data_IF_421065121263
#
_entry.id   IF_421065121263
#
_cell.length_a   1.000
_cell.length_b   1.000
_cell.length_c   1.000
_cell.angle_alpha   90.00
_cell.angle_beta   90.00
_cell.angle_gamma   90.00
#
_symmetry.space_group_name_H-M   'P 1'
#
loop_
_entity.id
_entity.type
_entity.pdbx_description
1 polymer ?
#
# COMPACT_ATOMS: atom_id res chain seq x y z
N UNK A 1 9.01 0.13 43.71
CA UNK A 1 10.21 0.86 43.33
C UNK A 1 10.81 0.37 42.39
N UNK A 2 11.47 0.12 41.23
CA UNK A 2 11.60 -0.65 40.00
C UNK A 2 11.56 0.40 38.56
N UNK A 3 12.59 1.86 38.85
CA UNK A 3 12.58 2.46 37.47
C UNK A 3 13.39 1.70 36.67
N UNK A 4 12.50 1.39 35.97
CA UNK A 4 12.85 0.71 34.36
C UNK A 4 13.14 1.90 33.67
N UNK A 5 14.88 2.65 33.89
CA UNK A 5 15.02 3.84 33.03
C UNK A 5 14.51 3.30 31.19
N UNK A 6 14.07 4.33 30.70
CA UNK A 6 13.72 4.60 29.03
C UNK A 6 14.60 5.58 28.69
N UNK A 7 16.16 5.40 28.96
CA UNK A 7 17.05 5.66 28.36
C UNK A 7 17.93 4.72 27.79
N UNK A 8 17.33 3.24 27.40
CA UNK A 8 18.47 2.49 27.25
C UNK A 8 18.10 1.77 25.50
N UNK A 9 17.44 2.26 25.20
CA UNK A 9 17.01 1.93 24.01
C UNK A 9 17.11 2.79 22.74
N UNK A 10 16.86 4.05 22.92
CA UNK A 10 17.50 5.42 22.09
C UNK A 10 18.82 5.49 22.19
N UNK A 11 19.41 4.98 23.16
CA UNK A 11 20.92 5.47 22.96
C UNK A 11 21.57 4.41 21.87
N UNK A 12 21.03 3.34 21.52
CA UNK A 12 21.66 1.99 20.72
C UNK A 12 21.84 2.40 19.29
N UNK A 13 20.81 3.45 18.81
CA UNK A 13 20.77 3.88 17.20
C UNK A 13 21.62 5.06 17.02
N UNK A 14 21.48 5.88 18.13
CA UNK A 14 22.36 6.99 17.78
C UNK A 14 23.57 7.56 18.29
N UNK A 15 23.88 6.45 19.64
CA UNK A 15 25.35 5.91 20.03
C UNK A 15 26.06 5.13 18.89
N UNK A 16 25.75 4.64 17.58
CA UNK A 16 26.70 4.51 16.98
C UNK A 16 27.56 5.70 16.25
N UNK A 17 28.30 5.88 17.23
CA UNK A 17 29.19 7.38 16.84
C UNK A 17 30.46 6.81 16.30
N UNK A 18 31.08 7.70 15.46
CA UNK A 18 32.64 7.97 15.02
C UNK A 18 33.28 6.77 15.35
N UNK A 19 32.70 5.92 16.12
CA UNK A 19 33.84 4.80 16.52
C UNK A 19 34.19 3.24 16.18
N UNK A 20 32.80 3.21 15.82
CA UNK A 20 32.55 1.72 15.16
C UNK A 20 33.05 1.45 13.99
N UNK A 21 33.97 0.25 13.77
CA UNK A 21 34.68 -0.11 12.62
C UNK A 21 34.07 -0.72 11.54
N UNK A 22 33.77 0.08 10.64
CA UNK A 22 33.89 0.33 9.18
C UNK A 22 32.82 -1.18 8.92
N UNK A 23 33.11 -2.64 9.13
CA UNK A 23 33.03 -3.77 9.32
C UNK A 23 31.87 -4.16 10.16
N UNK A 24 31.63 -3.66 11.03
CA UNK A 24 30.67 -3.79 12.07
C UNK A 24 29.65 -2.72 11.83
N UNK A 25 29.46 -1.76 11.46
CA UNK A 25 28.23 -1.05 10.70
C UNK A 25 27.57 -1.78 9.75
N UNK A 26 28.61 -2.00 8.24
CA UNK A 26 28.23 -3.22 7.14
C UNK A 26 27.70 -4.19 7.99
N UNK A 27 27.81 -5.05 8.53
CA UNK A 27 27.24 -6.23 9.41
C UNK A 27 25.94 -5.55 10.02
N UNK A 28 26.20 -5.08 10.56
CA UNK A 28 24.37 -4.42 11.24
C UNK A 28 23.59 -4.33 10.26
N UNK A 29 23.68 -3.26 10.09
CA UNK A 29 23.34 -2.88 8.13
C UNK A 29 22.45 -4.00 7.39
N UNK A 30 23.31 -4.89 6.97
CA UNK A 30 22.89 -6.34 6.59
C UNK A 30 22.08 -7.00 7.22
N UNK A 31 22.39 -6.87 8.47
CA UNK A 31 21.73 -7.87 9.63
C UNK A 31 20.43 -7.27 9.24
N UNK A 32 20.06 -6.11 9.92
CA UNK A 32 18.75 -5.41 10.49
C UNK A 32 18.25 -5.57 8.80
N UNK A 33 18.73 -5.35 7.17
CA UNK A 33 18.08 -5.50 5.97
C UNK A 33 17.39 -7.03 5.82
N UNK A 34 18.20 -7.81 6.58
CA UNK A 34 17.58 -9.25 6.50
C UNK A 34 16.74 -9.24 7.67
N UNK A 35 16.62 -9.43 8.41
CA UNK A 35 15.47 -9.73 9.35
C UNK A 35 14.12 -8.34 8.78
N UNK A 36 14.40 -7.69 8.30
CA UNK A 36 13.15 -6.70 7.91
C UNK A 36 13.12 -7.48 6.71
N UNK A 37 13.86 -8.47 5.72
CA UNK A 37 12.91 -9.19 4.33
C UNK A 37 12.23 -10.30 5.19
N UNK A 38 12.97 -10.97 6.41
CA UNK A 38 12.14 -11.85 6.78
C UNK A 38 11.02 -11.98 7.39
N UNK A 39 11.19 -10.60 7.80
CA UNK A 39 9.32 -10.03 8.49
C UNK A 39 8.56 -9.72 7.73
N UNK A 40 8.86 -9.16 6.36
CA UNK A 40 8.03 -8.72 4.98
C UNK A 40 7.42 -9.92 4.54
N UNK A 41 8.28 -11.08 4.42
CA UNK A 41 7.47 -12.58 3.86
C UNK A 41 7.18 -13.26 4.53
N UNK A 42 7.28 -13.04 5.80
CA UNK A 42 6.17 -13.62 7.25
C UNK A 42 5.00 -13.00 7.08
N UNK A 43 4.64 -11.50 6.95
CA UNK A 43 3.56 -10.96 6.86
C UNK A 43 3.02 -11.03 5.56
N UNK A 44 3.64 -11.18 4.20
CA UNK A 44 3.24 -11.69 3.04
C UNK A 44 2.23 -12.94 3.29
N UNK A 45 3.20 -14.15 3.62
CA UNK A 45 2.28 -15.42 3.63
C UNK A 45 1.55 -15.45 4.44
N UNK A 46 1.30 -14.37 5.79
CA UNK A 46 0.04 -14.49 6.65
C UNK A 46 -1.08 -14.03 5.52
N UNK A 47 -0.92 -13.05 5.22
CA UNK A 47 -2.06 -12.41 4.37
C UNK A 47 -2.83 -13.03 3.08
N UNK A 48 -2.00 -13.82 2.56
CA UNK A 48 -1.84 -15.11 1.43
C UNK A 48 -2.74 -16.01 2.09
N UNK A 49 -2.24 -16.45 3.11
CA UNK A 49 -2.94 -17.62 4.08
C UNK A 49 -4.65 -17.27 4.05
N UNK A 50 -4.36 -15.75 4.94
CA UNK A 50 -5.90 -15.40 4.98
C UNK A 50 -6.78 -15.32 3.70
N UNK A 51 -6.46 -14.43 2.98
CA UNK A 51 -7.06 -14.59 1.31
C UNK A 51 -7.30 -16.05 0.96
N UNK A 52 -6.66 -17.14 1.20
CA UNK A 52 -6.69 -17.97 0.65
C UNK A 52 -7.99 -18.83 1.07
N UNK A 53 -7.61 -18.89 2.70
CA UNK A 53 -8.61 -19.28 3.53
C UNK A 53 -10.23 -18.74 3.01
N UNK A 54 -10.53 -17.68 3.26
CA UNK A 54 -11.65 -17.03 2.90
C UNK A 54 -12.08 -17.04 1.53
N UNK A 55 -11.48 -17.37 0.52
CA UNK A 55 -11.71 -17.71 -0.97
C UNK A 55 -12.25 -19.67 -0.53
N UNK A 56 -11.88 -20.30 -0.17
CA UNK A 56 -11.96 -21.58 0.55
C UNK A 56 -13.54 -21.60 0.86
N UNK A 57 -13.88 -21.19 2.20
CA UNK A 57 -14.92 -21.00 2.40
C UNK A 57 -15.96 -20.26 1.87
N UNK A 58 -16.18 -19.47 1.50
CA UNK A 58 -17.10 -18.53 0.98
C UNK A 58 -16.91 -18.63 -0.58
N UNK A 59 -16.57 -18.76 -1.36
CA UNK A 59 -16.57 -19.59 -3.01
C UNK A 59 -17.11 -20.34 -3.37
N UNK A 60 -18.27 -21.10 -3.94
CA UNK A 60 -18.74 -21.99 -4.14
C UNK A 60 -18.80 -22.39 -6.03
N UNK A 61 -18.48 -21.01 -6.78
CA UNK A 61 -18.25 -21.19 -8.23
C UNK A 61 -17.12 -21.54 -8.80
N UNK A 62 -16.82 -22.42 -9.48
CA UNK A 62 -15.26 -23.19 -9.71
C UNK A 62 -14.64 -21.98 -10.53
N UNK A 63 -15.58 -21.25 -11.43
CA UNK A 63 -14.82 -19.93 -12.42
C UNK A 63 -14.89 -18.84 -11.67
N UNK A 64 -15.70 -18.57 -10.99
CA UNK A 64 -15.42 -17.30 -9.88
C UNK A 64 -14.03 -17.35 -9.01
N UNK A 65 -14.30 -18.69 -8.14
CA UNK A 65 -12.82 -18.97 -7.80
C UNK A 65 -11.77 -18.86 -8.11
N UNK A 66 -11.32 -19.45 -9.54
CA UNK A 66 -10.20 -19.25 -10.57
C UNK A 66 -9.83 -18.35 -10.67
N UNK A 67 -11.51 -16.97 -10.84
CA UNK A 67 -10.81 -15.74 -11.29
C UNK A 67 -10.39 -15.05 -10.16
N UNK A 68 -11.26 -15.24 -9.03
CA UNK A 68 -10.50 -14.72 -7.33
C UNK A 68 -8.94 -14.78 -7.35
N UNK A 69 -8.70 -16.10 -7.19
CA UNK A 69 -7.23 -16.32 -7.52
C UNK A 69 -6.11 -16.07 -8.00
N UNK A 70 -6.79 -16.02 -9.21
CA UNK A 70 -5.89 -15.17 -10.45
C UNK A 70 -5.60 -13.74 -10.57
N UNK A 71 -6.93 -13.01 -9.59
CA UNK A 71 -6.76 -11.39 -9.25
C UNK A 71 -5.52 -11.41 -8.30
N UNK A 72 -5.70 -12.35 -7.31
CA UNK A 72 -5.52 -11.86 -6.16
C UNK A 72 -3.85 -12.57 -5.73
N UNK A 73 -3.65 -14.38 -6.75
CA UNK A 73 -2.46 -14.92 -6.84
C UNK A 73 -1.53 -14.86 -8.70
N UNK A 74 -0.47 -14.78 -8.37
CA UNK A 74 0.68 -14.30 -7.28
C UNK A 74 0.37 -12.90 -6.77
N UNK A 75 0.61 -12.48 -5.60
CA UNK A 75 -0.28 -11.24 -4.97
C UNK A 75 1.50 -10.14 -5.13
N UNK A 76 1.22 -9.14 -5.47
CA UNK A 76 1.95 -7.59 -5.49
C UNK A 76 3.11 -8.17 -4.35
N UNK A 77 3.25 -6.59 -4.01
CA UNK A 77 4.51 -6.32 -2.86
C UNK A 77 3.54 -6.48 -1.59
N UNK A 78 2.14 -6.30 -1.69
CA UNK A 78 1.31 -6.46 -0.45
C UNK A 78 1.38 -5.36 0.41
N UNK A 79 2.09 -4.05 -0.23
CA UNK A 79 2.29 -2.69 0.62
C UNK A 79 1.22 -2.47 2.04
N UNK A 80 -0.10 -2.69 1.49
CA UNK A 80 -1.32 -2.21 2.16
C UNK A 80 -1.41 -3.11 3.69
N UNK A 81 -1.39 -4.04 3.24
CA UNK A 81 -1.68 -5.14 4.62
C UNK A 81 0.26 -5.08 5.48
N UNK A 82 1.02 -5.27 4.83
CA UNK A 82 2.55 -5.11 5.23
C UNK A 82 2.59 -3.35 5.90
N UNK A 83 1.50 -2.41 5.59
CA UNK A 83 1.61 -0.85 6.32
C UNK A 83 0.57 -1.44 7.78
N UNK A 84 -0.03 -2.34 7.98
CA UNK A 84 -1.04 -2.60 8.62
C UNK A 84 -0.73 -3.20 9.61
N UNK A 85 0.48 -4.53 9.11
CA UNK A 85 1.13 -5.13 10.30
C UNK A 85 2.27 -4.14 11.13
N UNK A 86 2.41 -3.26 10.36
CA UNK A 86 3.95 -2.46 10.57
C UNK A 86 3.29 -1.04 11.71
N UNK A 87 2.21 -0.75 11.62
CA UNK A 87 1.41 0.01 12.50
C UNK A 87 0.88 -1.04 13.08
N UNK A 88 0.50 -1.47 13.47
CA UNK A 88 -0.08 -2.88 14.57
C UNK A 88 1.20 -3.18 15.43
N UNK A 89 2.16 -3.06 14.71
CA UNK A 89 3.20 -3.34 15.70
C UNK A 89 3.80 -2.08 16.68
N UNK A 90 3.74 -1.26 15.70
CA UNK A 90 4.52 0.50 16.73
C UNK A 90 2.97 0.57 17.80
N UNK A 91 1.97 0.13 17.52
CA UNK A 91 1.06 0.78 18.60
C UNK A 91 0.83 -0.37 19.92
N UNK A 92 1.73 -1.66 19.42
CA UNK A 92 1.22 -2.74 20.40
C UNK A 92 -0.10 -3.39 20.29
N UNK A 93 -0.56 -3.53 19.11
CA UNK A 93 -1.70 -4.22 18.71
C UNK A 93 -1.13 -5.95 17.84
N UNK A 94 -1.50 -6.54 18.34
CA UNK A 94 -1.54 -8.21 18.19
C UNK A 94 -1.71 -8.67 16.35
N UNK A 95 -1.26 -8.91 15.59
CA UNK A 95 -1.09 -9.14 14.32
C UNK A 95 -2.87 -9.86 14.04
N UNK A 96 -3.29 -10.87 15.03
CA UNK A 96 -4.61 -11.52 15.05
C UNK A 96 -5.43 -10.29 14.87
N UNK A 97 -5.43 -9.20 15.59
CA UNK A 97 -6.52 -8.40 15.40
C UNK A 97 -6.92 -7.46 14.38
N UNK A 98 -5.38 -7.59 13.63
CA UNK A 98 -5.72 -6.85 12.80
C UNK A 98 -5.91 -7.41 11.18
N UNK A 99 -5.46 -8.98 10.90
CA UNK A 99 -5.77 -9.79 10.11
C UNK A 99 -6.88 -9.39 9.21
N UNK A 100 -7.95 -9.46 9.63
CA UNK A 100 -9.65 -8.95 9.00
C UNK A 100 -9.04 -7.56 8.18
N UNK A 101 -9.05 -6.56 8.39
CA UNK A 101 -8.11 -5.54 7.87
C UNK A 101 -7.24 -5.52 7.16
N UNK A 102 -6.44 -6.48 6.82
CA UNK A 102 -5.08 -6.63 6.17
C UNK A 102 -5.68 -7.40 4.90
N UNK A 103 -6.71 -8.24 5.03
CA UNK A 103 -7.46 -9.24 3.97
C UNK A 103 -8.36 -8.05 3.17
N UNK A 104 -8.80 -7.75 3.71
CA UNK A 104 -10.59 -6.39 3.49
C UNK A 104 -9.74 -5.31 2.48
N UNK A 105 -8.59 -4.61 2.90
CA UNK A 105 -8.06 -3.77 1.98
C UNK A 105 -7.25 -4.32 0.77
N UNK A 106 -6.41 -6.10 0.68
CA UNK A 106 -6.08 -6.17 -0.60
C UNK A 106 -6.76 -6.57 -1.23
N UNK A 107 -8.48 -7.17 -0.79
CA UNK A 107 -9.45 -7.71 -1.60
C UNK A 107 -10.11 -6.18 -2.25
N UNK A 108 -9.97 -4.70 -1.14
CA UNK A 108 -10.69 -3.77 -1.91
C UNK A 108 -9.24 -3.24 -3.12
N UNK A 109 -8.10 -3.41 -2.90
CA UNK A 109 -7.34 -3.04 -3.56
C UNK A 109 -7.48 -3.94 -5.05
N UNK A 110 -7.16 -5.15 -4.62
CA UNK A 110 -7.45 -6.02 -5.99
C UNK A 110 -8.74 -6.02 -7.12
N UNK A 111 -10.08 -5.47 -6.56
CA UNK A 111 -11.38 -5.15 -7.10
C UNK A 111 -10.71 -4.33 -8.28
N UNK A 112 -9.64 -2.89 -7.76
CA UNK A 112 -10.11 -1.95 -8.68
C UNK A 112 -8.94 -2.20 -9.63
N UNK A 113 -8.01 -2.77 -9.35
CA UNK A 113 -6.74 -3.66 -10.30
C UNK A 113 -7.95 -4.12 -11.45
N UNK A 114 -8.76 -5.16 -10.97
CA UNK A 114 -9.39 -6.16 -12.45
C UNK A 114 -10.50 -4.91 -12.89
N UNK A 115 -10.71 -4.21 -12.62
CA UNK A 115 -11.80 -3.43 -13.26
C UNK A 115 -11.20 -2.20 -13.96
N UNK A 116 -9.88 -1.69 -13.41
CA UNK A 116 -8.82 -1.05 -13.87
C UNK A 116 -8.49 -1.40 -15.38
N UNK A 117 -8.42 -2.77 -15.12
CA UNK A 117 -7.96 -3.12 -16.37
C UNK A 117 -8.84 -3.64 -17.85
N UNK A 118 -10.12 -3.76 -17.28
CA UNK A 118 -11.02 -3.39 -18.61
C UNK A 118 -10.86 -2.71 -19.41
N UNK A 119 -11.38 -3.44 -20.72
CA UNK A 119 -11.26 -2.38 -21.67
C UNK A 119 -11.86 -1.25 -21.68
N UNK A 120 -13.24 -0.91 -20.84
CA UNK A 120 -14.17 0.61 -20.84
C UNK A 120 -13.38 1.57 -19.85
N UNK A 121 -11.79 0.94 -18.96
CA UNK A 121 -11.16 1.27 -18.82
C UNK A 121 -9.63 1.42 -19.17
N UNK A 122 -8.12 0.96 -18.77
CA UNK A 122 -6.74 0.77 -19.02
C UNK A 122 -7.02 0.08 -20.35
N UNK A 123 -7.91 -0.78 -20.60
CA UNK A 123 -7.74 -1.88 -21.43
C UNK A 123 -6.30 -2.46 -21.59
N UNK A 124 -6.09 -3.15 -19.77
CA UNK A 124 -4.54 -3.34 -19.99
C UNK A 124 -4.48 -4.67 -20.50
N UNK A 125 -3.55 -5.92 -20.96
CA UNK A 125 -3.92 -6.92 -21.31
C UNK A 125 -3.34 -7.78 -20.74
N UNK A 126 -2.16 -7.65 -19.78
CA UNK A 126 -1.43 -8.02 -18.91
C UNK A 126 -1.47 -6.98 -17.20
N UNK A 127 -1.54 -8.51 -16.12
CA UNK A 127 -1.06 -7.98 -14.88
C UNK A 127 -0.48 -8.93 -13.84
N UNK A 128 0.79 -7.78 -13.16
CA UNK A 128 2.01 -8.92 -12.63
C UNK A 128 2.33 -9.88 -13.66
N UNK A 129 2.63 -9.24 -14.74
CA UNK A 129 3.45 -11.11 -15.35
C UNK A 129 2.39 -11.59 -16.38
N UNK A 130 0.87 -11.93 -15.85
CA UNK A 130 0.13 -12.33 -16.37
C UNK A 130 -1.26 -11.66 -17.08
N UNK A 131 -1.90 -12.53 -17.76
CA UNK A 131 -2.93 -12.11 -18.47
C UNK A 131 -4.30 -11.38 -17.60
N UNK A 132 -4.09 -10.05 -17.74
CA UNK A 132 -5.51 -9.45 -17.30
C UNK A 132 -6.92 -10.60 -16.79
N UNK A 133 -7.59 -10.52 -15.91
CA UNK A 133 -8.82 -11.07 -15.55
C UNK A 133 -9.72 -11.10 -16.71
N UNK A 134 -9.87 -9.79 -17.25
CA UNK A 134 -10.88 -9.39 -18.38
C UNK A 134 -10.39 -11.05 -19.49
N UNK A 135 -8.82 -10.76 -20.09
CA UNK A 135 -8.45 -11.34 -20.96
C UNK A 135 -8.37 -12.90 -20.91
N UNK A 136 -8.61 -13.28 -19.59
CA UNK A 136 -8.01 -15.15 -19.45
C UNK A 136 -9.45 -15.66 -19.19
N UNK A 137 -10.79 -14.98 -18.48
CA UNK A 137 -12.00 -15.39 -18.06
C UNK A 137 -13.29 -14.44 -19.00
N UNK A 138 -12.88 -13.60 -19.94
CA UNK A 138 -14.09 -13.01 -20.42
C UNK A 138 -14.15 -11.46 -19.61
N UNK A 139 -14.56 -10.45 -20.15
CA UNK A 139 -15.26 -9.19 -19.69
C UNK A 139 -16.28 -9.60 -18.33
N UNK A 140 -17.16 -10.48 -18.52
CA UNK A 140 -18.71 -10.42 -17.53
C UNK A 140 -17.86 -11.15 -16.63
N UNK A 141 -16.66 -11.67 -16.49
CA UNK A 141 -16.36 -12.57 -15.27
C UNK A 141 -15.59 -11.37 -14.51
N UNK A 142 -14.61 -10.84 -15.36
CA UNK A 142 -13.84 -9.76 -14.67
C UNK A 142 -14.43 -8.81 -13.96
N UNK A 143 -15.48 -8.49 -14.56
CA UNK A 143 -16.64 -7.17 -13.56
C UNK A 143 -16.84 -8.34 -12.67
N UNK A 144 -17.51 -9.42 -12.39
CA UNK A 144 -18.19 -9.82 -10.98
C UNK A 144 -17.14 -10.45 -10.49
N UNK A 145 -16.08 -10.36 -11.03
CA UNK A 145 -14.22 -10.76 -10.08
C UNK A 145 -14.55 -9.91 -9.39
N UNK A 146 -14.04 -8.30 -9.72
CA UNK A 146 -14.69 -7.13 -9.12
C UNK A 146 -15.48 -6.90 -8.63
N UNK A 147 -16.66 -7.02 -8.30
CA UNK A 147 -17.78 -6.87 -7.39
C UNK A 147 -17.74 -7.79 -6.38
N UNK A 148 -17.08 -9.52 -6.47
CA UNK A 148 -17.06 -10.34 -5.55
C UNK A 148 -15.98 -9.71 -4.59
N UNK A 149 -14.70 -9.29 -5.19
CA UNK A 149 -13.79 -9.00 -4.15
C UNK A 149 -13.79 -7.65 -3.05
N UNK A 150 -14.83 -6.56 -3.92
CA UNK A 150 -15.35 -5.43 -3.53
C UNK A 150 -16.29 -6.07 -2.45
N UNK A 151 -17.25 -7.08 -2.47
CA UNK A 151 -18.28 -7.10 -1.66
C UNK A 151 -17.37 -8.35 -0.23
N UNK A 152 -16.65 -8.95 -0.80
CA UNK A 152 -15.86 -9.70 0.09
C UNK A 152 -14.68 -9.00 1.13
N UNK A 153 -14.15 -7.50 0.65
CA UNK A 153 -13.62 -6.90 1.21
C UNK A 153 -14.82 -6.45 3.07
N UNK A 154 -15.99 -6.42 2.63
CA UNK A 154 -16.85 -5.79 4.31
C UNK A 154 -16.94 -7.55 4.63
N UNK A 155 -17.14 -8.29 3.47
CA UNK A 155 -17.88 -9.79 4.58
C UNK A 155 -16.64 -10.33 5.40
N UNK A 156 -15.25 -10.15 5.06
CA UNK A 156 -14.32 -10.44 5.75
C UNK A 156 -14.16 -9.82 7.20
N UNK A 157 -14.56 -8.29 7.35
CA UNK A 157 -14.45 -7.38 8.33
C UNK A 157 -15.22 -8.07 9.36
N UNK A 158 -16.56 -8.16 8.64
CA UNK A 158 -17.86 -8.81 9.59
C UNK A 158 -17.46 -10.12 10.29
N UNK A 159 -16.58 -11.09 9.44
CA UNK A 159 -16.13 -12.17 9.90
C UNK A 159 -15.68 -12.15 11.28
N UNK A 160 -14.60 -10.86 10.63
CA UNK A 160 -12.92 -10.89 11.89
C UNK A 160 -13.53 -9.94 12.87
N UNK A 161 -14.23 -8.97 13.01
CA UNK A 161 -13.98 -8.22 13.91
C UNK A 161 -14.83 -7.98 15.22
N UNK A 162 -14.72 -7.61 15.94
CA UNK A 162 -15.28 -7.36 17.54
C UNK A 162 -16.34 -6.46 17.35
N UNK A 163 -17.62 -6.88 18.17
CA UNK A 163 -19.04 -5.45 17.60
C UNK A 163 -18.27 -4.03 17.32
N UNK A 164 -16.98 -3.62 18.41
CA UNK A 164 -16.94 -2.93 18.69
C UNK A 164 -15.91 -1.90 17.71
N UNK A 165 -15.10 -2.68 16.96
CA UNK A 165 -14.45 -2.42 15.47
C UNK A 165 -15.35 -1.95 14.14
N UNK A 166 -16.17 -2.87 14.10
CA UNK A 166 -16.99 -3.14 12.69
C UNK A 166 -17.06 -1.99 12.36
N UNK A 167 -18.04 -1.42 12.86
CA UNK A 167 -18.57 -0.36 12.34
C UNK A 167 -17.40 0.83 12.05
N UNK A 168 -16.63 1.26 12.78
CA UNK A 168 -15.43 2.49 12.49
C UNK A 168 -14.55 1.25 10.87
N UNK A 169 -14.46 0.19 10.93
CA UNK A 169 -13.65 -0.41 9.98
C UNK A 169 -14.12 -0.25 8.98
N UNK A 170 -15.61 -0.50 8.66
CA UNK A 170 -16.83 -0.39 7.81
C UNK A 170 -16.58 1.14 6.93
N UNK A 171 -17.02 1.80 8.09
CA UNK A 171 -17.05 3.32 7.57
C UNK A 171 -15.78 4.12 6.94
N UNK A 172 -14.11 3.34 7.63
CA UNK A 172 -13.05 3.88 7.17
C UNK A 172 -12.84 3.20 5.70
N UNK A 173 -12.85 2.14 5.36
CA UNK A 173 -13.03 1.05 4.40
C UNK A 173 -13.92 1.41 2.65
N UNK A 174 -15.32 2.12 3.52
CA UNK A 174 -15.90 2.49 2.51
C UNK A 174 -15.88 3.76 1.76
N UNK A 175 -15.26 4.69 3.26
CA UNK A 175 -15.04 6.16 2.55
C UNK A 175 -13.33 6.01 1.54
N UNK A 176 -12.44 5.33 1.87
CA UNK A 176 -11.37 4.97 0.96
C UNK A 176 -11.45 4.72 -0.35
N UNK A 177 -12.42 3.42 -0.44
CA UNK A 177 -12.64 2.50 -1.38
C UNK A 177 -13.51 3.51 -2.33
N UNK A 178 -14.35 4.06 -1.48
CA UNK A 178 -15.72 4.84 -2.72
C UNK A 178 -15.21 6.38 -3.01
N UNK A 179 -16.63 6.96 -3.39
CA UNK A 179 -17.05 8.09 -3.81
C UNK A 179 -16.21 9.55 -3.44
N UNK A 180 -15.75 9.45 -2.08
CA UNK A 180 -14.79 10.27 -1.45
C UNK A 180 -13.36 10.10 -1.66
N UNK A 181 -12.95 8.82 -2.04
CA UNK A 181 -11.72 8.13 -2.01
C UNK A 181 -10.76 7.40 -3.09
N UNK A 182 -10.80 6.62 -3.52
CA UNK A 182 -10.09 5.80 -4.88
C UNK A 182 -11.04 5.96 -5.83
N UNK A 183 -12.35 5.59 -5.75
CA UNK A 183 -13.12 5.39 -7.22
C UNK A 183 -13.08 7.49 -7.33
N UNK A 184 -13.39 8.35 -6.48
CA UNK A 184 -13.21 9.60 -7.11
C UNK A 184 -11.57 9.85 -8.13
N UNK A 185 -10.82 9.45 -6.86
CA UNK A 185 -9.37 9.81 -7.72
C UNK A 185 -9.06 8.60 -9.04
N UNK A 186 -9.47 7.59 -9.61
CA UNK A 186 -9.88 6.96 -10.49
C UNK A 186 -10.93 7.97 -11.53
N UNK A 187 -12.07 8.23 -11.60
CA UNK A 187 -12.80 9.11 -12.20
C UNK A 187 -11.67 10.48 -12.71
N UNK A 188 -10.96 11.34 -11.56
CA UNK A 188 -10.07 12.39 -12.18
C UNK A 188 -8.80 11.92 -12.94
N UNK A 189 -8.18 10.72 -13.06
CA UNK A 189 -7.35 9.85 -13.74
C UNK A 189 -7.72 10.11 -15.01
N UNK A 190 -9.35 9.31 -15.20
CA UNK A 190 -10.21 9.33 -16.37
C UNK A 190 -10.51 10.43 -17.02
N UNK A 191 -10.46 11.53 -16.61
CA UNK A 191 -11.24 12.87 -16.92
C UNK A 191 -9.66 13.66 -16.99
N UNK A 192 -8.55 13.56 -16.86
CA UNK A 192 -7.37 13.94 -17.00
C UNK A 192 -6.66 13.72 -18.08
N UNK A 193 -7.45 12.78 -18.83
CA UNK A 193 -6.87 12.21 -19.90
C UNK A 193 -7.13 13.31 -21.46
N UNK A 194 -7.99 13.90 -21.25
CA UNK A 194 -8.73 15.05 -22.04
C UNK A 194 -7.97 16.36 -21.75
N UNK A 195 -7.02 16.71 -20.53
CA UNK A 195 -6.23 18.04 -20.03
C UNK A 195 -5.33 17.48 -19.32
N UNK A 196 -4.60 18.41 -19.47
CA UNK A 196 -2.81 18.73 -18.92
C UNK A 196 -3.41 18.88 -16.98
N UNK A 197 -2.89 18.14 -16.38
CA UNK A 197 -3.81 18.48 -14.65
C UNK A 197 -2.66 19.54 -14.46
N UNK A 198 -2.79 20.72 -13.51
CA UNK A 198 -1.55 21.40 -12.41
C UNK A 198 -1.41 20.42 -11.61
N UNK A 199 0.18 20.68 -10.80
CA UNK A 199 0.66 20.02 -9.66
C UNK A 199 -0.01 19.12 -9.06
N UNK A 200 -1.27 20.62 -8.57
CA UNK A 200 -1.94 20.31 -7.02
C UNK A 200 -3.43 19.74 -7.61
N UNK A 201 -3.70 19.39 -9.31
CA UNK A 201 -4.87 18.61 -9.77
C UNK A 201 -4.49 17.03 -9.62
N UNK A 202 -3.38 16.64 -10.23
CA UNK A 202 -2.30 15.47 -10.22
C UNK A 202 -1.77 15.39 -8.23
N UNK A 203 -1.32 15.97 -7.77
CA UNK A 203 -1.62 15.67 -6.23
C UNK A 203 -2.82 14.79 -5.53
N UNK A 204 -4.42 15.82 -5.81
CA UNK A 204 -5.26 15.52 -5.24
C UNK A 204 -5.35 14.04 -6.15
N UNK A 205 -5.31 14.18 -7.29
CA UNK A 205 -5.73 12.65 -8.20
C UNK A 205 -5.07 11.70 -7.47
N UNK A 206 -3.96 11.53 -7.08
CA UNK A 206 -3.00 10.40 -6.47
C UNK A 206 -3.36 10.07 -4.71
N UNK A 207 -3.71 11.54 -4.35
CA UNK A 207 -4.14 11.48 -2.49
C UNK A 207 -5.31 10.38 -3.20
N UNK A 208 -6.37 10.74 -3.75
CA UNK A 208 -7.72 10.08 -3.75
C UNK A 208 -7.18 8.89 -4.48
N UNK A 209 -6.62 8.25 -5.72
CA UNK A 209 -6.76 7.21 -6.26
C UNK A 209 -5.97 5.99 -5.21
N UNK A 210 -4.91 6.87 -4.88
CA UNK A 210 -3.92 5.88 -4.66
C UNK A 210 -3.89 6.25 -3.03
N UNK A 211 -3.60 6.52 -2.52
CA UNK A 211 -3.13 8.07 -1.07
C UNK A 211 -4.17 7.24 -0.18
N UNK A 212 -5.54 6.89 -0.38
CA UNK A 212 -6.57 7.33 0.18
C UNK A 212 -6.91 5.54 0.78
N UNK A 213 -6.33 4.18 0.19
CA UNK A 213 -6.09 3.24 0.82
C UNK A 213 -4.62 3.16 1.36
N UNK A 214 -3.59 3.68 1.67
CA UNK A 214 -2.37 3.66 2.50
C UNK A 214 -2.70 4.91 3.55
N UNK A 215 -3.70 5.33 3.49
CA UNK A 215 -4.33 6.17 4.66
C UNK A 215 -4.76 5.15 5.50
N UNK A 216 -6.18 4.68 4.77
CA UNK A 216 -7.45 3.77 5.75
C UNK A 216 -6.34 2.59 5.89
N UNK A 217 -5.13 2.16 5.54
CA UNK A 217 -4.27 1.02 6.05
C UNK A 217 -3.46 1.60 7.33
N UNK A 218 -3.68 2.39 7.47
CA UNK A 218 -3.51 3.22 9.39
C UNK A 218 -5.00 3.67 10.08
N UNK A 219 -5.27 4.09 9.71
CA UNK A 219 -6.56 4.55 9.90
C UNK A 219 -7.59 3.16 10.75
N UNK A 220 -7.10 2.08 9.78
CA UNK A 220 -7.99 1.24 10.54
C UNK A 220 -7.26 0.26 11.66
N UNK A 221 -6.12 0.53 11.46
CA UNK A 221 -5.08 -0.27 12.95
C UNK A 221 -5.37 0.69 14.60
N UNK A 222 -5.23 2.30 13.75
CA UNK A 222 -5.82 2.96 15.02
C UNK A 222 -7.44 3.12 15.55
N UNK A 223 -8.22 2.91 14.89
CA UNK A 223 -9.58 2.19 14.97
C UNK A 223 -9.82 1.13 16.11
N UNK A 224 -8.40 0.65 16.36
CA UNK A 224 -8.45 -0.60 17.40
C UNK A 224 -7.78 0.24 18.98
N UNK A 225 -7.91 1.12 18.58
CA UNK A 225 -7.45 2.20 20.06
C UNK A 225 -8.51 3.40 20.35
N UNK A 226 -9.52 3.64 20.17
CA UNK A 226 -9.98 4.49 20.64
C UNK A 226 -10.35 5.22 21.82
N UNK A 227 -10.56 6.54 21.48
CA UNK A 227 -10.21 7.62 22.47
C UNK A 227 -8.45 8.16 22.82
N UNK A 228 -8.08 7.57 21.87
CA UNK A 228 -6.43 7.88 21.39
C UNK A 228 -6.66 8.37 20.29
N UNK A 229 -5.43 9.45 20.01
CA UNK A 229 -5.48 10.63 18.79
C UNK A 229 -3.65 9.87 18.10
N UNK A 230 -4.15 9.52 17.02
CA UNK A 230 -2.47 9.01 16.18
C UNK A 230 -2.28 10.27 14.76
N UNK A 231 -2.60 11.71 15.21
CA UNK A 231 -2.35 12.76 13.71
C UNK A 231 -0.94 12.13 12.71
N UNK A 232 0.46 12.04 13.57
CA UNK A 232 1.67 12.08 12.77
C UNK A 232 1.84 10.27 12.41
N UNK A 233 0.72 9.36 12.56
CA UNK A 233 0.58 8.29 12.17
C UNK A 233 -0.09 8.22 11.12
N UNK A 234 -1.30 9.42 10.54
CA UNK A 234 -1.82 9.41 9.32
C UNK A 234 -1.19 10.59 8.80
N UNK A 235 -0.48 11.45 9.09
CA UNK A 235 0.40 12.38 8.26
C UNK A 235 1.72 11.31 7.68
N UNK A 236 2.09 10.78 8.55
CA UNK A 236 2.89 9.39 7.88
C UNK A 236 2.42 8.63 6.65
N UNK A 237 1.23 8.22 6.66
CA UNK A 237 0.07 7.61 5.49
C UNK A 237 0.42 8.64 4.28
N UNK A 238 -0.39 9.39 4.38
CA UNK A 238 -0.35 10.53 3.44
C UNK A 238 0.76 10.99 2.86
N UNK A 239 2.27 11.02 3.72
CA UNK A 239 3.55 11.30 3.02
C UNK A 239 3.78 10.16 1.82
N UNK A 240 3.81 8.97 2.41
CA UNK A 240 4.03 7.87 2.02
C UNK A 240 3.31 6.90 0.78
N UNK A 241 1.94 7.54 1.07
CA UNK A 241 1.03 7.37 -0.56
C UNK A 241 1.46 8.53 -1.31
N UNK A 242 1.80 9.80 -1.23
CA UNK A 242 2.76 10.44 -2.34
C UNK A 242 3.73 9.78 -2.82
N UNK A 243 4.94 9.79 -1.48
CA UNK A 243 6.04 9.09 -2.29
C UNK A 243 5.73 7.72 -3.36
N UNK A 244 5.10 6.85 -2.87
CA UNK A 244 4.63 5.78 -3.52
C UNK A 244 4.40 5.99 -5.43
N UNK A 245 3.12 7.15 -5.43
CA UNK A 245 3.13 7.57 -6.80
C UNK A 245 4.56 8.12 -7.62
N UNK A 246 5.00 9.36 -6.71
CA UNK A 246 5.80 10.08 -7.34
C UNK A 246 7.09 8.64 -7.78
N UNK A 247 7.47 8.32 -7.03
CA UNK A 247 8.01 7.13 -7.66
C UNK A 247 7.94 6.17 -8.30
N UNK A 248 6.27 5.71 -8.63
CA UNK A 248 5.78 5.06 -9.62
C UNK A 248 6.13 5.83 -11.05
N UNK A 249 5.91 6.90 -11.03
CA UNK A 249 6.09 8.10 -12.38
C UNK A 249 7.86 8.43 -12.92
N UNK A 250 8.92 8.09 -11.68
CA UNK A 250 9.82 7.79 -11.83
C UNK A 250 10.24 6.34 -12.64
N UNK A 251 9.69 5.30 -12.83
CA UNK A 251 10.54 4.18 -13.20
C UNK A 251 9.51 4.39 -13.84
N UNK A 252 8.40 4.58 -14.23
CA UNK A 252 7.62 4.22 -15.49
C UNK A 252 8.91 5.35 -16.76
N UNK A 253 9.01 6.18 -16.19
CA UNK A 253 10.22 6.70 -17.22
C UNK A 253 11.86 6.21 -16.74
N UNK A 254 12.68 5.79 -16.11
CA UNK A 254 13.61 5.08 -16.22
C UNK A 254 13.70 3.83 -16.04
N UNK A 255 12.28 3.20 -16.36
CA UNK A 255 12.35 1.56 -15.96
C UNK A 255 12.70 1.16 -17.23
N UNK A 256 13.70 -0.28 -17.10
CA UNK A 256 13.90 -1.29 -18.16
C UNK A 256 12.29 -2.02 -18.53
N UNK A 257 11.76 -1.91 -19.18
CA UNK A 257 10.76 -2.89 -19.62
C UNK A 257 10.80 -4.37 -19.66
N UNK A 258 11.97 -4.48 -19.71
CA UNK A 258 12.07 -6.57 -18.72
C UNK A 258 11.82 -6.47 -17.58
N UNK A 259 11.76 -5.38 -16.75
CA UNK A 259 11.61 -5.67 -15.64
C UNK A 259 10.37 -5.43 -15.00
N UNK A 260 9.78 -4.14 -15.51
CA UNK A 260 8.59 -3.34 -14.97
C UNK A 260 7.28 -4.28 -16.06
N UNK A 261 7.57 -4.96 -16.78
CA UNK A 261 6.74 -5.76 -17.62
C UNK A 261 5.65 -4.48 -18.63
N UNK A 262 5.90 -3.45 -18.68
CA UNK A 262 5.07 -2.63 -19.47
C UNK A 262 6.29 -1.79 -20.18
N UNK A 263 5.97 -1.29 -21.43
CA UNK A 263 6.95 -0.86 -22.27
C UNK A 263 7.25 0.71 -21.08
N UNK A 264 8.45 0.99 -21.45
CA UNK A 264 8.90 2.58 -20.83
C UNK A 264 8.20 3.72 -22.07
N UNK A 265 7.91 4.92 -20.64
CA UNK A 265 6.67 5.76 -21.14
C UNK A 265 5.62 5.52 -21.46
N UNK A 266 4.79 4.66 -20.73
CA UNK A 266 3.59 3.99 -20.86
C UNK A 266 2.55 5.44 -20.45
N UNK A 267 2.79 5.60 -19.98
CA UNK A 267 2.31 7.06 -19.49
C UNK A 267 2.73 8.33 -20.22
N UNK A 268 3.46 8.27 -20.75
CA UNK A 268 3.67 10.07 -22.48
C UNK A 268 2.93 8.95 -23.40
N UNK A 269 2.73 7.83 -23.68
CA UNK A 269 1.92 7.25 -24.93
C UNK A 269 0.40 7.55 -24.96
N UNK A 270 -0.39 7.48 -23.35
CA UNK A 270 -1.18 7.83 -22.73
C UNK A 270 -1.89 9.32 -22.53
N UNK A 271 -0.94 10.08 -23.15
CA UNK A 271 -0.79 11.55 -22.39
C UNK A 271 -1.01 12.19 -20.97
N UNK A 272 -1.11 10.74 -20.09
CA UNK A 272 -1.34 11.22 -18.60
C UNK A 272 -0.23 12.60 -18.32
N UNK A 273 -0.97 13.38 -17.19
CA UNK A 273 -0.31 14.06 -16.37
C UNK A 273 0.69 13.10 -15.49
N UNK A 274 2.21 13.28 -15.14
CA UNK A 274 2.85 12.64 -14.24
C UNK A 274 3.64 13.87 -13.18
N UNK A 275 4.60 13.35 -12.53
CA UNK A 275 5.09 14.35 -11.74
C UNK A 275 6.03 14.28 -12.51
N UNK A 276 6.95 13.68 -13.10
CA UNK A 276 8.35 13.82 -14.46
C UNK A 276 7.49 14.61 -15.41
N UNK A 277 6.22 14.67 -16.10
CA UNK A 277 6.03 15.80 -16.83
C UNK A 277 5.69 16.80 -16.64
N UNK A 278 5.49 17.47 -15.30
CA UNK A 278 5.12 18.78 -14.39
C UNK A 278 6.14 19.75 -14.54
N UNK A 279 7.20 18.60 -13.66
CA UNK A 279 8.46 19.07 -12.31
C UNK A 279 9.89 18.69 -13.62
N UNK A 280 9.76 17.84 -14.39
CA UNK A 280 10.70 17.39 -14.81
C UNK A 280 11.55 16.28 -13.57
N UNK A 281 12.36 15.31 -14.29
CA UNK A 281 12.79 14.30 -13.82
C UNK A 281 13.61 14.34 -12.48
N UNK A 282 14.58 15.90 -12.47
CA UNK A 282 15.49 16.03 -11.34
C UNK A 282 14.48 16.46 -10.01
N UNK A 283 13.48 17.02 -10.53
CA UNK A 283 12.38 17.93 -9.56
C UNK A 283 11.80 16.51 -8.87
N UNK A 284 11.24 16.16 -9.88
CA UNK A 284 10.60 14.70 -9.56
C UNK A 284 10.97 14.15 -8.26
N UNK A 285 12.43 13.60 -8.55
CA UNK A 285 12.97 13.25 -7.71
C UNK A 285 13.55 14.37 -6.23
N UNK A 286 14.27 15.36 -6.36
CA UNK A 286 13.47 16.23 -4.87
C UNK A 286 12.66 16.09 -4.41
N UNK A 287 11.00 16.01 -4.84
CA UNK A 287 10.00 16.03 -4.25
C UNK A 287 9.50 14.45 -3.54
N UNK A 288 10.17 13.58 -4.05
CA UNK A 288 10.15 12.01 -3.73
C UNK A 288 10.97 11.96 -2.37
N UNK A 289 12.31 12.76 -2.37
CA UNK A 289 13.18 13.02 -1.18
C UNK A 289 12.30 13.70 0.06
N UNK A 290 11.98 15.46 -0.18
CA UNK A 290 11.18 15.95 0.50
C UNK A 290 9.90 15.18 1.44
N UNK A 291 9.17 14.10 0.72
CA UNK A 291 8.16 13.70 1.04
C UNK A 291 8.24 12.49 1.86
N UNK A 292 9.50 11.59 1.55
CA UNK A 292 10.18 10.66 2.33
C UNK A 292 11.16 11.43 3.62
N UNK A 293 11.48 12.54 3.86
CA UNK A 293 11.76 13.18 4.85
C UNK A 293 10.59 13.25 5.89
N UNK A 294 9.88 14.00 5.60
CA UNK A 294 8.80 14.37 5.93
C UNK A 294 7.80 13.10 6.61
N UNK A 295 7.66 11.78 5.84
CA UNK A 295 7.29 10.62 6.52
C UNK A 295 7.77 10.37 7.10
N UNK A 296 9.27 10.06 7.36
CA UNK A 296 9.99 9.48 8.75
C UNK A 296 10.27 11.08 9.78
N UNK A 297 9.98 11.86 9.74
CA UNK A 297 9.95 13.12 10.57
C UNK A 297 8.29 12.47 11.26
N UNK A 298 7.67 12.11 10.46
CA UNK A 298 6.11 11.80 11.31
C UNK A 298 6.68 10.88 12.31
N UNK A 299 6.94 9.81 11.62
CA UNK A 299 7.83 8.66 12.87
C UNK A 299 8.58 8.90 14.22
N UNK A 300 9.37 10.15 13.81
CA UNK A 300 10.12 10.03 15.28
C UNK A 300 8.96 10.70 16.64
N UNK A 301 8.09 10.92 15.83
CA UNK A 301 7.29 11.58 17.09
C UNK A 301 5.99 10.78 17.86
N UNK A 302 5.71 9.27 16.69
CA UNK A 302 5.00 8.15 17.69
C UNK A 302 5.93 7.79 18.63
N UNK A 303 5.17 7.51 19.70
CA UNK A 303 5.72 6.09 20.61
C UNK A 303 5.52 4.84 20.32
N UNK A 304 5.99 3.98 20.44
CA UNK A 304 6.59 2.47 19.89
C UNK A 304 7.59 2.64 18.88
N UNK A 305 7.13 1.00 18.54
CA UNK A 305 8.38 0.35 17.28
C UNK A 305 7.76 0.69 16.43
N UNK A 306 8.55 1.95 15.28
CA UNK A 306 7.98 2.38 13.89
C UNK A 306 9.71 1.72 12.89
N UNK A 307 9.83 0.62 12.97
CA UNK A 307 11.30 0.40 13.12
C UNK A 307 10.58 0.03 11.07
N UNK A 308 9.89 -1.30 11.26
CA UNK A 308 9.38 -1.71 10.53
C UNK A 308 8.29 -0.30 9.31
N UNK A 309 7.89 0.66 9.86
CA UNK A 309 7.16 1.58 9.29
C UNK A 309 8.24 2.24 8.05
N UNK A 310 9.04 2.95 9.51
CA UNK A 310 10.49 3.60 8.35
C UNK A 310 10.84 2.53 7.41
N UNK A 311 11.55 1.37 7.81
CA UNK A 311 12.43 0.57 6.37
C UNK A 311 11.13 0.22 5.55
N UNK A 312 9.93 0.31 5.68
CA UNK A 312 8.72 0.35 4.36
C UNK A 312 8.93 1.36 3.52
N UNK A 313 8.42 3.18 4.40
CA UNK A 313 8.35 4.15 3.67
C UNK A 313 10.33 3.87 2.85
N UNK A 314 11.12 3.64 2.99
CA UNK A 314 12.41 3.87 2.58
C UNK A 314 12.52 2.33 1.73
N UNK A 315 12.15 1.59 1.30
CA UNK A 315 11.86 0.41 0.74
C UNK A 315 11.21 0.89 -0.60
N UNK A 316 9.56 2.07 -0.51
CA UNK A 316 8.80 2.26 -1.26
C UNK A 316 9.48 3.58 -2.39
N UNK A 317 10.40 4.61 -1.38
CA UNK A 317 11.30 5.20 -2.02
C UNK A 317 12.53 4.55 -3.10
N UNK A 318 12.66 3.92 -2.59
CA UNK A 318 14.34 3.00 -3.35
C UNK A 318 14.07 1.90 -3.89
N UNK A 319 13.31 2.40 -4.25
CA UNK A 319 12.63 0.47 -5.03
C UNK A 319 12.90 0.89 -7.02
N UNK A 320 13.37 -0.38 -7.28
CA UNK A 320 13.80 -0.03 -8.58
C UNK A 320 13.10 -0.67 -9.74
N UNK A 321 11.05 -1.69 -9.24
CA UNK A 321 10.60 -1.93 -10.18
C UNK A 321 9.35 -2.05 -9.21
#
# INVERSE_FOLDING_TARGET
MIECSKDTLYSRVTLLSRATPMRIRAKMEKDTALEFERWRERKKTRVNELLDRFIDAHCSSVILEKALRHALFPGGKRMRPLIIYAASEALGVEASQVDPVSAAIEMMHSYSLVHDDLPSMDDDDFRRGKPAVHKEFGEATAVLTGDALLTYSFEVLADGATDLAIRDWTKILAKAGGAEGMIYGQLLDIESSESLLSLKELELMHRKKTGALFSASVELVTALRPGESFPELHLFADHLGLCFQIKDDLLDVQGNPEVTGKPAGSDKKNNRSTFVSILGEEEAERRLEYELELSLGCLQKVEGDTTNLENLARLIANRSH
#
